data_IF_754803188128
#
_entry.id   IF_754803188128
#
_cell.length_a   1.000
_cell.length_b   1.000
_cell.length_c   1.000
_cell.angle_alpha   90.00
_cell.angle_beta   90.00
_cell.angle_gamma   90.00
#
_symmetry.space_group_name_H-M   'P 1'
#
loop_
_entity.id
_entity.type
_entity.pdbx_description
1 polymer ?
#
# COMPACT_ATOMS: atom_id res chain seq x y z
N UNK A 1 -1.76 68.70 -23.45
CA UNK A 1 -2.79 67.87 -23.72
C UNK A 1 -2.79 66.32 -24.20
N UNK A 2 -3.49 66.05 -23.27
CA UNK A 2 -3.36 64.32 -23.62
C UNK A 2 -2.35 63.43 -23.18
N UNK A 3 -2.19 62.90 -21.66
CA UNK A 3 -2.15 61.62 -21.87
C UNK A 3 -3.65 60.74 -21.93
N UNK A 4 -3.36 59.55 -22.44
CA UNK A 4 -4.80 58.84 -22.43
C UNK A 4 -4.18 57.55 -24.09
N UNK A 5 -3.38 56.37 -23.91
CA UNK A 5 -4.20 55.45 -23.44
C UNK A 5 -3.34 54.69 -23.20
N UNK A 6 -2.77 53.78 -22.11
CA UNK A 6 -2.21 52.32 -21.41
C UNK A 6 -3.31 51.55 -20.76
N UNK A 7 -4.21 50.67 -22.10
CA UNK A 7 -5.29 49.79 -21.56
C UNK A 7 -5.25 48.81 -22.73
N UNK A 8 -4.98 47.85 -22.61
CA UNK A 8 -4.32 46.26 -23.64
C UNK A 8 -3.31 45.90 -23.46
N UNK A 9 -2.64 45.31 -22.50
CA UNK A 9 -2.58 43.84 -22.42
C UNK A 9 -2.10 43.41 -21.08
N UNK A 10 -3.11 43.36 -19.96
CA UNK A 10 -2.88 43.18 -18.54
C UNK A 10 -3.23 41.43 -18.85
N UNK A 11 -3.85 40.94 -19.79
CA UNK A 11 -4.71 39.52 -19.50
C UNK A 11 -3.65 38.24 -19.94
N UNK A 12 -2.48 38.18 -20.37
CA UNK A 12 -1.59 37.12 -20.56
C UNK A 12 -0.64 36.22 -19.02
N UNK A 13 -0.64 37.13 -18.06
CA UNK A 13 0.10 36.38 -16.96
C UNK A 13 -1.00 35.91 -15.89
N UNK A 14 -1.78 35.47 -15.97
CA UNK A 14 -2.88 34.75 -14.64
C UNK A 14 -3.23 33.32 -15.07
N UNK A 15 -2.23 32.12 -15.84
CA UNK A 15 -2.53 31.22 -16.41
C UNK A 15 -1.51 30.16 -15.93
N UNK A 16 -0.58 30.90 -15.38
CA UNK A 16 0.75 29.70 -15.11
C UNK A 16 0.51 29.39 -13.44
N UNK A 17 -0.28 29.48 -12.77
CA UNK A 17 0.65 29.06 -11.29
C UNK A 17 -0.70 28.05 -10.71
N UNK A 18 -1.54 27.52 -11.68
CA UNK A 18 -2.45 26.28 -10.93
C UNK A 18 -2.21 24.75 -11.53
N UNK A 19 -1.19 24.75 -11.64
CA UNK A 19 -0.23 23.25 -11.66
C UNK A 19 0.18 22.65 -10.89
N UNK A 20 0.57 23.46 -9.81
CA UNK A 20 1.89 23.57 -9.13
C UNK A 20 2.29 22.33 -7.82
N UNK A 21 0.99 21.99 -6.93
CA UNK A 21 1.59 20.99 -5.88
C UNK A 21 0.88 19.76 -5.95
N UNK A 22 -0.43 19.92 -6.73
CA UNK A 22 -1.20 18.65 -6.76
C UNK A 22 -0.48 17.48 -7.69
N UNK A 23 0.17 17.98 -9.51
CA UNK A 23 1.48 17.13 -9.97
C UNK A 23 2.69 17.02 -9.06
N UNK A 24 3.09 17.86 -8.37
CA UNK A 24 4.54 17.21 -7.75
C UNK A 24 4.30 16.38 -6.48
N UNK A 25 3.07 16.40 -6.15
CA UNK A 25 2.86 15.44 -4.85
C UNK A 25 2.17 14.27 -5.73
N UNK A 26 1.48 13.82 -6.67
CA UNK A 26 1.37 12.25 -6.92
C UNK A 26 2.70 12.13 -7.95
N UNK A 27 3.18 12.52 -8.44
CA UNK A 27 5.14 12.78 -8.74
C UNK A 27 5.83 11.95 -7.49
N UNK A 28 5.81 12.22 -6.47
CA UNK A 28 6.38 11.67 -5.24
C UNK A 28 5.53 10.59 -4.58
N UNK A 29 4.12 10.59 -4.83
CA UNK A 29 3.49 8.92 -4.75
C UNK A 29 3.74 7.88 -5.40
N UNK A 30 4.06 8.26 -6.68
CA UNK A 30 4.43 7.36 -8.13
C UNK A 30 5.83 6.76 -7.36
N UNK A 31 6.96 7.50 -7.47
CA UNK A 31 8.18 7.37 -7.28
C UNK A 31 8.34 6.89 -5.80
N UNK A 32 7.69 6.80 -4.35
CA UNK A 32 7.12 5.87 -3.22
C UNK A 32 7.24 4.11 -3.47
N UNK A 33 6.12 4.27 -4.47
CA UNK A 33 5.97 2.93 -4.51
C UNK A 33 6.85 1.85 -5.47
N UNK A 34 7.35 2.51 -6.52
CA UNK A 34 8.70 2.24 -7.51
C UNK A 34 9.38 2.28 -6.30
N UNK A 35 9.74 2.66 -5.63
CA UNK A 35 11.20 2.57 -5.25
C UNK A 35 10.57 1.05 -4.10
N UNK A 36 9.45 1.19 -3.29
CA UNK A 36 9.05 -0.07 -2.65
C UNK A 36 9.07 -1.23 -3.98
N UNK A 37 8.53 -1.44 -5.16
CA UNK A 37 8.40 -2.07 -5.80
C UNK A 37 9.76 -3.08 -6.31
N UNK A 38 11.34 -1.71 -6.32
CA UNK A 38 12.36 -1.78 -6.25
C UNK A 38 13.22 -3.02 -5.16
N UNK A 39 12.92 -2.00 -4.11
CA UNK A 39 13.61 -2.95 -3.07
C UNK A 39 12.81 -4.26 -2.54
N UNK A 40 11.17 -4.71 -2.69
CA UNK A 40 10.50 -6.04 -2.64
C UNK A 40 11.49 -6.88 -3.46
N UNK A 41 12.05 -6.86 -4.58
CA UNK A 41 12.60 -8.10 -5.15
C UNK A 41 13.43 -8.43 -4.47
N UNK A 42 14.35 -7.90 -4.26
CA UNK A 42 15.15 -8.06 -2.93
C UNK A 42 14.81 -9.03 -1.54
N UNK A 43 14.47 -7.91 -0.73
CA UNK A 43 13.79 -8.25 0.41
C UNK A 43 13.25 -9.52 0.36
N UNK A 44 11.88 -9.31 -0.91
CA UNK A 44 10.93 -10.55 -0.32
C UNK A 44 11.17 -12.02 -0.79
N UNK A 45 12.64 -11.71 -2.05
CA UNK A 45 12.44 -13.25 -2.86
C UNK A 45 13.85 -13.76 -2.46
N UNK A 46 15.20 -12.71 -1.53
CA UNK A 46 16.19 -13.26 -2.07
C UNK A 46 16.62 -13.68 -0.38
N UNK A 47 16.09 -12.55 0.58
CA UNK A 47 16.61 -12.13 1.85
C UNK A 47 15.20 -12.87 2.72
N UNK A 48 16.19 -12.95 4.02
CA UNK A 48 15.05 -13.66 5.25
C UNK A 48 13.58 -12.82 5.28
N UNK A 49 12.98 -13.40 5.41
CA UNK A 49 11.16 -12.69 5.02
C UNK A 49 11.28 -11.80 6.13
N UNK A 50 11.66 -11.67 7.76
CA UNK A 50 11.73 -10.06 8.20
C UNK A 50 11.95 -9.14 7.69
N UNK A 51 12.92 -8.96 6.77
CA UNK A 51 13.25 -8.14 5.77
C UNK A 51 12.78 -7.41 4.48
N UNK A 52 11.47 -8.10 4.59
CA UNK A 52 10.34 -7.92 3.46
C UNK A 52 9.42 -7.30 3.96
N UNK A 53 9.27 -8.00 5.18
CA UNK A 53 7.81 -6.83 6.37
C UNK A 53 8.86 -6.13 7.10
N UNK A 54 9.97 -5.43 7.18
CA UNK A 54 10.77 -4.14 7.47
C UNK A 54 10.49 -3.08 6.42
N UNK A 55 10.84 -3.78 5.52
CA UNK A 55 10.44 -2.80 4.06
C UNK A 55 9.08 -2.23 3.85
N UNK A 56 8.26 -2.95 4.32
CA UNK A 56 6.70 -2.80 4.23
C UNK A 56 6.54 -1.44 5.46
N UNK A 57 7.15 -1.74 6.74
CA UNK A 57 6.96 -0.46 7.52
C UNK A 57 7.88 0.43 7.46
N UNK A 58 9.01 0.39 6.81
CA UNK A 58 9.57 1.48 6.52
C UNK A 58 8.74 2.11 5.09
N UNK A 59 8.27 1.68 3.70
CA UNK A 59 7.19 2.42 3.27
C UNK A 59 6.13 3.00 4.19
N UNK A 60 5.43 2.58 4.91
CA UNK A 60 4.71 3.09 5.67
C UNK A 60 4.96 4.45 6.61
N UNK A 61 6.41 4.66 6.68
CA UNK A 61 7.10 5.35 7.40
C UNK A 61 6.74 5.51 9.13
N UNK A 62 6.77 3.66 9.59
CA UNK A 62 6.74 3.51 10.81
C UNK A 62 7.51 2.85 11.48
N UNK A 63 8.06 2.60 12.43
CA UNK A 63 8.89 1.84 13.36
C UNK A 63 7.81 0.45 13.61
N UNK A 64 8.24 -0.67 14.00
CA UNK A 64 7.68 -2.03 14.18
C UNK A 64 7.13 -1.67 15.84
N UNK A 65 7.75 -0.86 16.38
CA UNK A 65 6.50 -0.45 17.69
C UNK A 65 5.66 0.62 17.50
N UNK A 66 5.61 0.97 16.60
CA UNK A 66 5.10 2.53 16.42
C UNK A 66 2.99 2.28 16.46
N UNK A 67 3.36 1.01 15.94
CA UNK A 67 1.41 0.46 15.22
C UNK A 67 1.40 1.07 14.62
N UNK A 68 0.45 0.83 13.59
CA UNK A 68 -0.34 1.04 12.34
C UNK A 68 -1.64 1.24 12.90
N UNK A 69 -2.40 2.94 12.63
CA UNK A 69 -3.16 3.22 12.64
C UNK A 69 -4.42 3.08 11.53
N UNK A 70 -5.59 2.73 11.40
CA UNK A 70 -6.71 3.31 10.87
C UNK A 70 -6.30 4.46 9.61
N UNK A 71 -5.68 5.51 10.24
CA UNK A 71 -5.13 6.73 9.73
C UNK A 71 -4.29 6.12 8.53
N UNK A 72 -3.13 5.55 9.14
CA UNK A 72 -1.49 5.24 8.20
C UNK A 72 -2.28 4.21 7.14
N UNK A 73 -3.03 3.13 7.67
CA UNK A 73 -3.33 2.37 6.40
C UNK A 73 -4.38 3.16 5.57
N UNK A 74 -5.40 4.31 5.47
CA UNK A 74 -5.85 5.10 4.90
C UNK A 74 -4.75 5.81 3.45
N UNK A 75 -3.93 6.39 4.26
CA UNK A 75 -2.70 7.22 3.55
C UNK A 75 -2.11 5.97 2.80
N UNK A 76 -1.50 4.79 3.27
CA UNK A 76 -0.57 3.72 2.61
C UNK A 76 -2.09 3.60 0.79
N UNK A 77 -3.03 3.27 1.49
CA UNK A 77 -4.06 3.14 0.48
C UNK A 77 -4.16 3.88 -0.49
N UNK A 78 -4.23 5.42 -0.64
CA UNK A 78 -4.03 6.73 -1.20
C UNK A 78 -2.92 6.37 -2.11
N UNK A 79 -1.57 6.37 -1.36
CA UNK A 79 -0.53 6.36 -2.20
C UNK A 79 -0.49 5.14 -3.32
N UNK A 80 -0.85 4.29 -2.87
CA UNK A 80 -0.92 2.89 -3.63
C UNK A 80 -2.29 3.39 -4.99
N UNK A 81 -2.99 3.82 -5.05
CA UNK A 81 -4.05 4.04 -5.09
C UNK A 81 -3.72 5.10 -6.59
N UNK A 82 -3.01 6.51 -6.17
CA UNK A 82 -2.45 7.41 -6.65
C UNK A 82 -1.14 6.11 -7.72
N UNK A 83 -0.34 5.94 -7.68
CA UNK A 83 0.46 4.84 -8.42
C UNK A 83 -0.50 4.08 -9.25
N UNK A 84 -1.53 3.29 -8.98
CA UNK A 84 -1.92 2.10 -9.58
C UNK A 84 -2.74 2.95 -10.80
N UNK A 85 -3.20 3.77 -10.74
CA UNK A 85 -4.11 4.77 -11.58
C UNK A 85 -2.99 5.07 -12.45
N UNK A 86 -2.05 5.60 -12.20
CA UNK A 86 -0.86 5.98 -13.36
C UNK A 86 -0.27 4.61 -14.31
N UNK A 87 0.16 3.98 -13.14
CA UNK A 87 0.79 2.68 -14.25
C UNK A 87 -0.17 1.13 -14.49
N UNK A 88 -1.48 1.19 -14.37
CA UNK A 88 -2.22 0.35 -14.54
C UNK A 88 -2.50 -0.40 -16.27
N UNK A 89 -2.00 0.65 -16.77
CA UNK A 89 -2.22 0.08 -18.18
C UNK A 89 -0.85 -0.16 -18.79
N UNK A 90 0.27 0.05 -17.82
CA UNK A 90 1.20 -1.19 -18.57
C UNK A 90 1.67 -1.89 -17.58
N UNK A 91 0.89 -2.42 -16.66
CA UNK A 91 1.12 -3.75 -15.45
C UNK A 91 0.85 -4.80 -16.41
N UNK A 92 1.09 -6.25 -16.07
CA UNK A 92 0.84 -7.72 -16.62
C UNK A 92 -0.43 -7.87 -16.34
N UNK A 93 -1.31 -8.15 -17.07
CA UNK A 93 -2.77 -8.19 -16.93
C UNK A 93 -2.79 -9.00 -15.51
N UNK A 94 -2.13 -10.21 -14.78
CA UNK A 94 -1.69 -10.79 -13.72
C UNK A 94 -1.61 -9.79 -12.77
N UNK A 95 -0.93 -8.97 -12.51
CA UNK A 95 -0.50 -7.84 -11.38
C UNK A 95 -1.42 -7.12 -11.40
N UNK A 96 -1.83 -6.50 -12.69
CA UNK A 96 -3.35 -5.63 -12.32
C UNK A 96 -4.46 -5.83 -11.53
N UNK A 97 -4.82 -7.65 -12.16
CA UNK A 97 -5.77 -8.01 -11.30
C UNK A 97 -5.66 -7.91 -9.62
N UNK A 98 -4.54 -8.31 -9.33
CA UNK A 98 -4.08 -8.34 -8.35
C UNK A 98 -4.03 -7.17 -7.39
N UNK A 99 -3.79 -6.66 -7.87
CA UNK A 99 -3.93 -5.01 -7.24
C UNK A 99 -4.69 -4.76 -7.48
N UNK A 100 -5.36 -4.99 -8.38
CA UNK A 100 -7.08 -4.26 -8.26
C UNK A 100 -8.27 -5.24 -7.22
N UNK A 101 -7.50 -6.40 -6.75
CA UNK A 101 -8.24 -7.35 -6.23
C UNK A 101 -8.14 -6.66 -4.99
N UNK A 102 -6.87 -6.56 -4.28
CA UNK A 102 -6.02 -5.94 -3.04
C UNK A 102 -7.08 -4.46 -2.44
N UNK A 103 -6.94 -3.77 -3.78
CA UNK A 103 -7.59 -2.51 -3.51
C UNK A 103 -9.09 -2.62 -2.98
N UNK A 104 -9.91 -3.44 -3.63
CA UNK A 104 -11.28 -3.86 -3.95
C UNK A 104 -11.68 -4.47 -2.51
N UNK A 105 -10.57 -5.20 -2.09
CA UNK A 105 -10.96 -5.78 -0.26
C UNK A 105 -10.75 -4.59 0.72
N UNK A 106 -9.26 -4.24 0.31
CA UNK A 106 -9.82 -2.74 1.70
C UNK A 106 -10.96 -1.72 1.66
N UNK A 107 -11.13 -1.29 0.37
CA UNK A 107 -11.60 -0.60 0.20
C UNK A 107 -13.36 -1.20 1.06
N UNK A 108 -13.58 -1.97 0.02
CA UNK A 108 -14.80 -3.29 0.62
C UNK A 108 -15.34 -3.18 2.53
N UNK A 109 -14.01 -3.17 2.87
CA UNK A 109 -13.42 -3.58 4.81
C UNK A 109 -13.52 -2.06 5.39
N UNK A 110 -12.84 -1.43 4.51
CA UNK A 110 -12.54 -0.27 5.54
C UNK A 110 -10.78 -0.15 6.28
N UNK A 111 -10.30 0.63 6.50
CA UNK A 111 -9.22 0.71 6.98
C UNK A 111 -9.63 0.43 8.83
N UNK A 112 -10.95 0.76 9.24
CA UNK A 112 -11.13 0.88 10.61
C UNK A 112 -11.35 -1.20 11.58
N UNK A 113 -11.69 -1.69 10.35
CA UNK A 113 -12.23 -3.09 10.18
C UNK A 113 -10.86 -3.66 10.04
N UNK A 114 -10.08 -3.67 9.16
CA UNK A 114 -8.78 -3.90 8.73
C UNK A 114 -8.47 -4.27 10.31
N UNK A 115 -7.84 -2.64 10.48
CA UNK A 115 -7.42 -2.29 12.28
C UNK A 115 -8.07 -3.66 13.43
N UNK A 116 -9.20 -3.11 13.56
CA UNK A 116 -9.99 -4.19 14.71
C UNK A 116 -9.85 -6.04 14.63
N UNK A 117 -9.46 -6.00 13.02
CA UNK A 117 -9.51 -8.01 12.56
C UNK A 117 -7.84 -7.90 13.57
N UNK A 118 -6.76 -7.40 13.22
CA UNK A 118 -5.69 -7.58 14.19
C UNK A 118 -5.00 -6.76 15.36
N UNK A 119 -5.33 -5.97 15.67
CA UNK A 119 -5.50 -5.56 17.16
C UNK A 119 -5.85 -6.33 18.21
N UNK A 120 -5.35 -7.04 18.88
CA UNK A 120 -5.54 -8.09 20.04
C UNK A 120 -5.81 -7.59 21.43
N UNK A 121 -4.59 -5.91 21.78
CA UNK A 121 -4.54 -5.55 22.57
C UNK A 121 -5.76 -4.54 23.09
N UNK A 122 -6.23 -4.36 22.18
CA UNK A 122 -7.29 -2.85 22.22
C UNK A 122 -7.16 -1.19 21.68
N UNK A 123 -5.71 -1.12 21.45
CA UNK A 123 -4.92 -0.36 21.25
C UNK A 123 -5.31 0.95 20.46
N UNK A 124 -6.20 0.12 19.14
CA UNK A 124 -6.63 0.61 18.42
C UNK A 124 -5.61 1.03 16.85
N UNK A 125 -4.13 0.06 17.83
CA UNK A 125 -3.17 0.11 16.81
C UNK A 125 -2.88 -1.46 16.12
N UNK A 126 -1.79 -1.48 15.38
CA UNK A 126 -1.35 -3.06 14.77
C UNK A 126 -0.20 -2.82 14.81
N UNK A 127 0.36 -3.13 15.80
CA UNK A 127 2.02 -3.32 15.64
C UNK A 127 2.54 -4.81 14.65
N UNK A 128 3.72 -4.70 14.47
CA UNK A 128 4.13 -5.82 13.57
C UNK A 128 4.52 -7.26 14.25
N UNK A 129 4.31 -7.94 15.36
CA UNK A 129 3.86 -8.89 16.16
C UNK A 129 2.33 -8.74 16.02
N UNK A 130 1.30 -8.40 16.54
CA UNK A 130 -0.17 -8.24 15.98
C UNK A 130 0.25 -8.54 14.38
N UNK A 131 0.11 -8.10 13.60
CA UNK A 131 0.04 -8.36 12.16
C UNK A 131 0.40 -9.70 11.64
N UNK A 132 1.67 -10.23 12.47
CA UNK A 132 2.16 -11.69 12.10
C UNK A 132 1.93 -12.30 12.68
N UNK A 133 0.77 -12.21 13.72
CA UNK A 133 0.32 -13.42 14.44
C UNK A 133 -0.12 -14.93 14.02
N UNK A 134 -0.70 -14.85 12.68
CA UNK A 134 -1.09 -15.59 12.20
C UNK A 134 0.39 -16.33 11.34
N UNK A 135 1.56 -15.64 10.94
CA UNK A 135 2.45 -16.00 10.14
C UNK A 135 3.85 -16.26 10.74
N UNK A 136 4.32 -17.66 10.95
CA UNK A 136 5.90 -18.19 11.40
C UNK A 136 6.61 -17.30 10.50
N UNK A 137 7.15 -16.41 10.88
CA UNK A 137 8.61 -16.11 10.55
C UNK A 137 9.79 -16.62 10.65
N UNK A 138 10.73 -17.47 9.59
CA UNK A 138 11.71 -17.97 9.45
C UNK A 138 12.77 -17.39 8.04
N UNK A 139 13.73 -17.98 8.38
CA UNK A 139 15.19 -17.62 7.34
C UNK A 139 14.82 -17.91 5.94
N UNK A 140 13.81 -18.38 5.74
CA UNK A 140 13.42 -18.55 4.12
C UNK A 140 12.85 -16.84 3.91
N UNK A 141 13.17 -16.58 2.27
CA UNK A 141 12.09 -15.59 1.89
C UNK A 141 10.88 -15.70 1.76
N UNK A 142 10.58 -14.44 1.83
CA UNK A 142 8.84 -14.12 1.71
C UNK A 142 7.97 -15.12 0.78
N UNK A 143 8.51 -14.97 -0.35
CA UNK A 143 8.12 -16.01 -1.85
C UNK A 143 8.26 -17.26 -1.70
N UNK A 144 8.97 -17.78 -0.79
CA UNK A 144 8.77 -19.67 -0.07
C UNK A 144 7.48 -19.66 0.76
N UNK A 145 8.25 -18.64 1.94
CA UNK A 145 7.16 -18.38 3.14
C UNK A 145 5.52 -18.37 2.95
N UNK A 146 5.04 -17.64 2.17
CA UNK A 146 3.42 -17.78 2.10
C UNK A 146 3.03 -18.63 1.30
N UNK A 147 3.96 -19.56 0.66
CA UNK A 147 3.49 -20.78 0.08
C UNK A 147 3.26 -22.13 0.80
N UNK A 148 4.17 -21.81 2.05
CA UNK A 148 4.07 -23.01 3.03
C UNK A 148 2.78 -23.31 3.79
N UNK A 149 1.67 -24.02 3.68
CA UNK A 149 0.30 -24.18 4.90
C UNK A 149 1.33 -24.36 6.18
N UNK A 150 2.31 -24.74 6.73
CA UNK A 150 2.85 -24.69 8.13
C UNK A 150 3.37 -23.54 8.71
N UNK A 151 3.58 -22.72 7.96
CA UNK A 151 4.31 -21.45 8.17
C UNK A 151 3.29 -20.05 8.07
N UNK A 152 1.72 -19.99 7.39
CA UNK A 152 0.96 -19.39 7.46
C UNK A 152 -0.51 -19.78 8.30
N UNK A 153 -0.95 -19.63 8.97
CA UNK A 153 -2.32 -19.95 9.37
C UNK A 153 -3.36 -19.37 8.60
N UNK A 154 -3.41 -19.81 7.36
CA UNK A 154 -4.49 -19.31 6.20
C UNK A 154 -6.25 -19.19 7.26
N UNK A 155 -6.66 -20.24 8.07
CA UNK A 155 -7.70 -19.86 8.75
C UNK A 155 -7.90 -18.85 9.32
N UNK A 156 -7.29 -18.41 10.48
CA UNK A 156 -7.27 -17.54 11.29
C UNK A 156 -7.47 -16.02 10.65
N UNK A 157 -5.82 -16.12 9.62
CA UNK A 157 -6.11 -15.31 8.52
C UNK A 157 -7.29 -14.71 8.10
N UNK A 158 -7.95 -15.68 7.45
CA UNK A 158 -8.95 -15.51 6.81
C UNK A 158 -9.99 -14.85 7.66
N UNK A 159 -10.19 -15.23 8.83
CA UNK A 159 -10.73 -15.09 9.76
C UNK A 159 -10.78 -13.29 10.28
N UNK A 160 -9.48 -13.40 10.69
CA UNK A 160 -9.36 -11.58 10.76
C UNK A 160 -9.60 -10.71 9.86
N UNK A 161 -9.85 -11.08 8.45
CA UNK A 161 -10.02 -9.99 7.83
C UNK A 161 -11.32 -10.32 7.16
N UNK A 162 -12.23 -11.37 8.00
CA UNK A 162 -13.59 -11.81 7.75
C UNK A 162 -13.70 -12.55 5.94
N UNK A 163 -13.02 -12.86 5.56
CA UNK A 163 -13.06 -13.73 4.28
C UNK A 163 -14.20 -15.18 4.83
N UNK A 164 -14.55 -15.13 3.38
CA UNK A 164 -14.90 -16.69 2.86
C UNK A 164 -13.99 -17.22 3.24
N UNK A 165 -14.40 -18.90 3.84
CA UNK A 165 -13.93 -20.02 3.79
C UNK A 165 -13.01 -19.91 2.00
N UNK A 166 -11.79 -20.73 2.04
CA UNK A 166 -11.01 -20.63 0.81
C UNK A 166 -10.79 -19.66 -0.20
N UNK A 167 -11.35 -18.38 0.42
CA UNK A 167 -10.91 -16.96 -0.45
C UNK A 167 -9.51 -16.52 -0.66
N UNK A 168 -8.46 -16.85 0.40
CA UNK A 168 -7.18 -16.85 0.31
C UNK A 168 -6.36 -18.11 0.13
N UNK A 169 -7.02 -19.42 -0.24
CA UNK A 169 -6.55 -20.52 -1.20
C UNK A 169 -6.62 -19.99 -2.71
N UNK A 170 -7.79 -19.61 -3.15
CA UNK A 170 -7.76 -19.41 -4.80
C UNK A 170 -6.94 -18.57 -4.94
N UNK A 171 -5.93 -17.41 -4.35
CA UNK A 171 -5.50 -16.27 -4.40
C UNK A 171 -3.90 -16.99 -4.54
N UNK A 172 -3.32 -17.98 -3.38
CA UNK A 172 -2.10 -18.01 -2.48
C UNK A 172 -1.81 -19.64 -4.01
N UNK A 173 -2.83 -20.15 -4.12
CA UNK A 173 -2.36 -21.40 -4.68
C UNK A 173 -2.29 -21.66 -6.57
N UNK A 174 -2.37 -19.95 -7.31
CA UNK A 174 -2.43 -20.20 -7.96
C UNK A 174 -0.84 -19.40 -9.10
N UNK A 175 0.21 -19.51 -8.09
CA UNK A 175 1.10 -18.97 -8.04
C UNK A 175 1.97 -19.64 -9.41
#
# INVERSE_FOLDING_TARGET
MRQLRHRANAMAFLLMVLFGPAAVAQDREIEAVNGLIAGAVDACTRQPAQACVDLGWAFAGLSPDDGLTAADLAEVRNVVGVWFQASQAILPPRARTLVGLGMLLFDGRGPDRLIAGFDTNGDARVDQSELLADVHLDDRPMSQLILDPDAVDRASLAQRLELRPGLLQGVLEQQ
#
